data_IF_859559778356
#
_entry.id   IF_859559778356
#
_cell.length_a   1.000
_cell.length_b   1.000
_cell.length_c   1.000
_cell.angle_alpha   90.00
_cell.angle_beta   90.00
_cell.angle_gamma   90.00
#
_symmetry.space_group_name_H-M   'P 1'
#
loop_
_entity.id
_entity.type
_entity.pdbx_description
1 polymer ?
#
# COMPACT_ATOMS: atom_id res chain seq x y z
N UNK A 1 -12.73 -8.47 33.32
CA UNK A 1 -12.19 -7.46 32.47
C UNK A 1 -12.61 -6.39 31.72
N UNK A 2 -12.60 -5.40 32.04
CA UNK A 2 -13.25 -4.51 30.57
C UNK A 2 -11.57 -4.28 29.97
N UNK A 3 -11.50 -4.91 28.71
CA UNK A 3 -10.62 -4.31 27.93
C UNK A 3 -10.80 -3.23 27.46
N UNK A 4 -9.67 -2.72 27.46
CA UNK A 4 -8.98 -0.87 26.69
C UNK A 4 -10.10 -1.22 25.50
N UNK A 5 -11.29 -0.04 26.04
CA UNK A 5 -11.50 0.41 24.35
C UNK A 5 -10.44 1.16 23.92
N UNK A 6 -10.13 1.01 22.83
CA UNK A 6 -9.09 1.58 21.79
C UNK A 6 -9.68 2.36 20.67
N UNK A 7 -9.46 3.02 19.62
CA UNK A 7 -9.73 3.23 18.51
C UNK A 7 -9.39 2.68 17.71
N UNK A 8 -10.05 1.91 17.38
CA UNK A 8 -9.98 0.94 15.73
C UNK A 8 -8.78 1.52 14.77
N UNK A 9 -9.07 2.88 14.52
CA UNK A 9 -8.52 2.96 13.50
C UNK A 9 -7.19 3.45 13.92
N UNK A 10 -6.68 3.99 14.91
CA UNK A 10 -5.81 4.51 15.74
C UNK A 10 -4.82 3.52 16.02
N UNK A 11 -5.05 1.96 16.44
CA UNK A 11 -4.82 1.08 16.57
C UNK A 11 -4.32 0.40 14.79
N UNK A 12 -5.18 0.40 14.07
CA UNK A 12 -4.77 0.09 12.79
C UNK A 12 -3.57 0.84 12.00
N UNK A 13 -3.73 2.32 12.41
CA UNK A 13 -2.41 3.00 12.14
C UNK A 13 -0.80 2.96 12.51
N UNK A 14 -1.35 2.63 13.87
CA UNK A 14 0.02 2.46 14.45
C UNK A 14 0.51 0.57 14.09
N UNK A 15 -0.67 -0.78 14.09
CA UNK A 15 0.55 -1.55 13.35
C UNK A 15 0.95 -1.78 11.85
N UNK A 16 -0.07 -0.52 11.17
CA UNK A 16 1.14 0.21 9.73
C UNK A 16 2.26 0.94 9.63
N UNK A 17 3.11 0.81 10.72
CA UNK A 17 4.02 1.24 10.91
C UNK A 17 5.33 0.56 11.09
N UNK A 18 4.85 -1.03 10.96
CA UNK A 18 5.98 -1.86 10.31
C UNK A 18 5.63 -2.53 8.95
N UNK A 19 7.03 -1.78 8.41
CA UNK A 19 6.71 -1.74 7.28
C UNK A 19 7.12 -3.72 6.65
N UNK A 20 6.23 -4.19 5.25
CA UNK A 20 6.15 -5.38 4.93
C UNK A 20 6.12 -5.56 3.77
N UNK A 21 6.15 -6.85 3.38
CA UNK A 21 6.68 -7.01 1.81
C UNK A 21 5.05 -7.13 1.47
N UNK A 22 4.79 -7.69 0.63
CA UNK A 22 3.00 -8.16 0.03
C UNK A 22 3.68 -9.32 -1.08
N UNK A 23 2.33 -10.19 -0.36
CA UNK A 23 1.80 -11.68 -1.21
C UNK A 23 1.34 -11.78 -1.03
N UNK A 24 0.82 -12.90 -1.93
CA UNK A 24 -0.61 -13.68 -2.45
C UNK A 24 -0.46 -14.75 -2.09
N UNK A 25 -0.88 -15.18 -1.01
CA UNK A 25 -1.47 -16.24 -0.76
C UNK A 25 -2.51 -17.71 -1.28
N UNK A 26 -1.92 -18.65 -1.51
CA UNK A 26 -3.22 -19.42 -2.75
C UNK A 26 -3.66 -20.75 -2.09
N UNK A 27 -4.04 -21.55 -2.80
CA UNK A 27 -4.15 -23.29 -2.51
C UNK A 27 -5.28 -23.71 -3.71
N UNK A 28 -5.32 -24.85 -4.18
CA UNK A 28 -6.26 -25.64 -4.79
C UNK A 28 -7.67 -25.73 -3.77
N UNK A 29 -9.00 -25.37 -4.23
CA UNK A 29 -9.74 -25.92 -3.62
C UNK A 29 -10.08 -27.58 -3.76
N UNK A 30 -11.89 -28.04 -2.96
CA UNK A 30 -11.95 -29.50 -3.68
C UNK A 30 -12.59 -29.85 -4.77
N UNK A 31 -13.07 -28.94 -5.36
CA UNK A 31 -13.54 -28.84 -6.78
C UNK A 31 -12.48 -28.81 -7.74
N UNK A 32 -10.68 -28.61 -7.43
CA UNK A 32 -9.88 -28.28 -8.27
C UNK A 32 -9.56 -26.79 -9.07
N UNK A 33 -10.33 -25.76 -8.35
CA UNK A 33 -10.39 -24.91 -8.73
C UNK A 33 -9.18 -24.15 -8.14
N UNK A 34 -8.82 -22.95 -8.24
CA UNK A 34 -7.59 -22.45 -7.58
C UNK A 34 -8.10 -21.30 -7.15
N UNK A 35 -7.78 -20.57 -5.66
CA UNK A 35 -8.24 -19.75 -4.39
C UNK A 35 -6.72 -19.64 -4.45
N UNK A 36 -6.92 -17.69 -3.83
CA UNK A 36 -6.16 -17.34 -3.18
C UNK A 36 -6.65 -15.59 -2.83
N UNK A 37 -6.03 -15.27 -2.29
CA UNK A 37 -5.67 -13.57 -1.32
C UNK A 37 -4.35 -13.04 -1.57
N UNK A 38 -4.75 -11.65 -1.35
CA UNK A 38 -3.30 -10.80 -1.05
C UNK A 38 -3.44 -10.62 0.57
N UNK A 39 -2.13 -11.15 1.17
CA UNK A 39 -1.76 -10.50 2.66
C UNK A 39 -0.43 -9.78 2.46
N UNK A 40 -0.01 -9.31 3.94
CA UNK A 40 0.66 -8.64 4.24
C UNK A 40 1.29 -8.85 5.79
N UNK A 41 0.40 -9.81 6.22
CA UNK A 41 0.75 -10.72 7.21
C UNK A 41 1.60 -11.80 8.03
N UNK A 42 2.43 -11.86 6.43
CA UNK A 42 3.35 -13.25 5.91
C UNK A 42 4.88 -12.85 7.59
N UNK A 43 5.16 -14.30 7.71
CA UNK A 43 6.31 -14.01 8.62
C UNK A 43 7.13 -15.44 8.45
N UNK A 44 8.37 -15.71 8.26
CA UNK A 44 9.07 -16.45 8.45
C UNK A 44 9.16 -17.01 10.28
N UNK A 45 9.31 -18.28 10.39
CA UNK A 45 9.20 -18.63 12.01
C UNK A 45 10.21 -19.04 12.55
N UNK A 46 10.68 -20.69 11.52
CA UNK A 46 12.02 -21.77 11.79
C UNK A 46 12.61 -21.89 10.43
N UNK A 47 14.05 -22.53 10.69
CA UNK A 47 14.85 -22.89 9.47
C UNK A 47 14.87 -24.46 9.37
N UNK A 48 14.74 -24.44 11.30
CA UNK A 48 14.73 -26.23 11.19
C UNK A 48 13.37 -26.54 12.43
N UNK A 49 12.12 -27.13 11.66
CA UNK A 49 11.83 -27.15 10.28
C UNK A 49 11.60 -26.40 9.67
N UNK A 50 11.72 -26.19 8.13
CA UNK A 50 11.44 -24.88 7.93
C UNK A 50 9.96 -24.39 8.02
N UNK A 51 9.76 -23.45 8.68
CA UNK A 51 8.10 -22.80 9.10
C UNK A 51 7.99 -21.40 8.58
N UNK A 52 6.97 -21.16 8.00
CA UNK A 52 6.45 -19.77 7.95
C UNK A 52 4.89 -19.58 8.29
N UNK A 53 4.32 -18.54 8.45
CA UNK A 53 3.29 -17.97 8.92
C UNK A 53 2.40 -17.15 7.68
N UNK A 54 1.07 -17.12 8.10
CA UNK A 54 0.19 -15.76 7.43
C UNK A 54 -1.14 -15.93 8.04
N UNK A 55 -1.55 -14.75 8.06
CA UNK A 55 -2.86 -14.63 8.70
C UNK A 55 -3.82 -14.87 7.80
N UNK A 56 -5.11 -14.93 8.22
CA UNK A 56 -6.35 -14.76 6.95
C UNK A 56 -7.31 -14.52 8.04
N UNK A 57 -8.08 -12.95 7.66
CA UNK A 57 -9.19 -12.71 8.74
C UNK A 57 -10.42 -13.78 8.38
N UNK A 58 -11.56 -14.32 9.42
CA UNK A 58 -12.57 -15.20 9.31
C UNK A 58 -13.37 -14.56 8.39
N UNK A 59 -13.63 -13.55 8.12
CA UNK A 59 -14.72 -12.53 7.61
C UNK A 59 -14.43 -12.75 5.87
N UNK A 60 -12.79 -13.35 5.77
CA UNK A 60 -12.44 -12.82 4.21
C UNK A 60 -13.03 -14.37 3.48
N UNK A 61 -13.69 -13.97 2.25
CA UNK A 61 -14.60 -14.99 1.32
C UNK A 61 -13.93 -16.57 0.92
N UNK A 62 -12.25 -16.53 1.36
CA UNK A 62 -11.72 -17.16 1.17
C UNK A 62 -11.45 -17.95 2.33
N UNK A 63 -11.38 -17.70 3.30
CA UNK A 63 -11.62 -18.10 4.78
C UNK A 63 -11.64 -19.64 4.77
N UNK A 64 -12.94 -20.38 4.16
CA UNK A 64 -13.53 -21.13 4.78
C UNK A 64 -12.48 -22.52 3.51
N UNK A 65 -12.05 -22.14 2.89
CA UNK A 65 -11.02 -22.93 2.24
C UNK A 65 -9.68 -22.97 2.85
N UNK A 66 -9.17 -22.00 3.21
CA UNK A 66 -7.86 -22.05 3.69
C UNK A 66 -8.09 -22.37 5.37
N UNK A 67 -9.29 -22.64 5.91
CA UNK A 67 -9.18 -23.13 7.52
C UNK A 67 -8.88 -24.86 7.19
N UNK A 68 -9.31 -25.08 6.16
CA UNK A 68 -9.21 -26.72 6.10
C UNK A 68 -8.25 -27.28 5.10
N UNK A 69 -7.65 -26.10 4.27
CA UNK A 69 -6.59 -26.78 3.30
C UNK A 69 -5.64 -27.35 3.99
N UNK A 70 -4.85 -28.43 3.30
CA UNK A 70 -3.76 -29.19 3.50
C UNK A 70 -2.35 -28.86 2.74
N UNK A 71 -2.71 -28.01 1.90
CA UNK A 71 -1.40 -27.49 1.26
C UNK A 71 -1.84 -26.09 0.69
N UNK A 72 -0.71 -25.29 0.70
CA UNK A 72 -0.95 -23.89 0.26
C UNK A 72 0.59 -22.96 -0.44
N UNK A 73 0.36 -22.22 -1.09
CA UNK A 73 1.92 -21.31 -1.89
C UNK A 73 1.92 -19.83 -1.19
N UNK A 74 2.85 -19.40 -0.92
CA UNK A 74 3.34 -18.00 -0.41
C UNK A 74 3.37 -17.47 -1.64
N UNK A 75 3.35 -16.38 -2.68
CA UNK A 75 4.08 -15.75 -3.51
C UNK A 75 4.53 -14.75 -2.85
N UNK A 76 5.77 -14.15 -2.39
CA UNK A 76 6.33 -12.40 -2.13
C UNK A 76 5.90 -11.82 -3.45
N UNK A 77 5.35 -10.75 -3.65
CA UNK A 77 5.00 -9.78 -5.00
C UNK A 77 6.70 -8.83 -5.15
N UNK A 78 7.11 -9.28 -6.24
CA UNK A 78 7.96 -8.08 -7.16
C UNK A 78 7.52 -6.61 -6.83
N UNK A 79 8.01 -5.26 -7.12
CA UNK A 79 7.60 -4.07 -7.19
C UNK A 79 6.72 -3.99 -8.50
N UNK A 80 6.73 -4.76 -9.67
CA UNK A 80 5.99 -4.31 -10.78
C UNK A 80 4.67 -5.31 -10.69
N UNK A 81 4.70 -6.22 -9.78
CA UNK A 81 3.56 -7.29 -9.17
C UNK A 81 2.66 -6.20 -8.51
N UNK A 82 2.27 -4.95 -8.49
CA UNK A 82 1.14 -4.44 -7.97
C UNK A 82 -0.20 -4.31 -8.46
N UNK A 83 -0.30 -4.87 -9.86
CA UNK A 83 -1.54 -5.26 -10.47
C UNK A 83 -2.16 -6.12 -10.23
N UNK A 84 -1.33 -7.62 -9.59
CA UNK A 84 -1.27 -8.35 -9.24
C UNK A 84 -1.66 -8.44 -7.42
N UNK A 85 -1.15 -7.98 -6.83
CA UNK A 85 -1.20 -7.36 -5.62
C UNK A 85 -3.06 -6.66 -5.75
N UNK A 86 -3.57 -6.18 -6.42
CA UNK A 86 -4.97 -5.57 -6.05
C UNK A 86 -6.30 -6.71 -6.84
N UNK A 87 -5.70 -7.52 -7.62
CA UNK A 87 -6.29 -8.01 -8.65
C UNK A 87 -7.27 -9.20 -7.31
N UNK A 88 -5.58 -9.57 -6.28
CA UNK A 88 -5.94 -10.81 -4.93
C UNK A 88 -6.35 -10.24 -4.02
N UNK A 89 -6.46 -9.02 -4.02
CA UNK A 89 -6.98 -8.33 -2.93
C UNK A 89 -8.83 -7.92 -3.06
N UNK A 90 -8.84 -7.78 -4.61
CA UNK A 90 -10.43 -7.51 -4.84
C UNK A 90 -11.22 -8.93 -4.74
N UNK A 91 -12.77 -8.67 -4.82
CA UNK A 91 -13.80 -9.42 -4.97
C UNK A 91 -14.17 -9.96 -6.60
N UNK A 92 -13.32 -9.78 -7.19
CA UNK A 92 -13.34 -10.32 -8.89
C UNK A 92 -13.18 -12.10 -8.59
N UNK A 93 -14.31 -12.44 -9.89
CA UNK A 93 -14.22 -14.04 -9.40
C UNK A 93 -13.48 -14.52 -10.27
N UNK A 94 -12.91 -14.21 -11.36
CA UNK A 94 -11.52 -14.55 -12.24
C UNK A 94 -10.53 -14.25 -12.12
N UNK A 95 -9.96 -14.44 -10.82
CA UNK A 95 -8.92 -13.95 -10.34
C UNK A 95 -7.56 -14.03 -11.04
N UNK A 96 -7.65 -15.84 -11.35
CA UNK A 96 -6.34 -16.43 -11.89
C UNK A 96 -6.84 -16.61 -13.37
N UNK A 97 -7.61 -16.03 -13.72
CA UNK A 97 -7.49 -15.29 -15.38
C UNK A 97 -6.83 -14.49 -15.66
N UNK A 98 -6.35 -13.51 -15.29
CA UNK A 98 -6.31 -12.20 -15.32
C UNK A 98 -4.71 -11.88 -14.88
N UNK A 99 -3.92 -12.87 -13.87
CA UNK A 99 -2.56 -13.56 -13.57
C UNK A 99 -1.97 -14.34 -14.12
N UNK A 100 -0.57 -14.38 -14.63
CA UNK A 100 0.31 -15.89 -14.70
C UNK A 100 0.51 -16.38 -13.49
N UNK A 101 0.63 -17.74 -13.72
CA UNK A 101 0.96 -18.43 -12.88
C UNK A 101 1.19 -19.82 -12.99
N UNK A 102 1.38 -20.97 -12.37
CA UNK A 102 2.14 -22.18 -12.42
C UNK A 102 1.98 -23.09 -11.45
N UNK A 103 1.74 -24.26 -11.27
CA UNK A 103 1.54 -25.33 -10.05
C UNK A 103 3.05 -25.52 -9.52
N UNK A 104 3.25 -25.76 -8.40
CA UNK A 104 4.54 -26.49 -8.08
C UNK A 104 4.08 -27.65 -7.26
N UNK A 105 5.39 -28.42 -6.65
CA UNK A 105 4.76 -29.67 -6.19
C UNK A 105 3.86 -30.07 -4.76
N UNK A 106 3.34 -29.00 -4.34
CA UNK A 106 1.89 -29.46 -4.12
C UNK A 106 0.87 -29.54 -4.78
N UNK A 107 0.80 -28.96 -5.79
CA UNK A 107 0.01 -28.38 -6.90
C UNK A 107 -0.37 -27.09 -6.49
N UNK A 108 -0.16 -26.35 -5.58
CA UNK A 108 -0.66 -25.13 -4.91
C UNK A 108 0.10 -23.62 -6.23
N UNK A 109 -0.69 -22.83 -6.42
CA UNK A 109 -0.29 -21.67 -7.43
C UNK A 109 0.55 -20.69 -6.96
N UNK A 110 1.60 -20.59 -7.56
CA UNK A 110 2.60 -19.36 -7.28
C UNK A 110 2.58 -18.63 -8.18
N UNK A 111 2.98 -17.08 -7.95
CA UNK A 111 2.41 -16.14 -8.91
C UNK A 111 4.01 -16.20 -9.96
N UNK A 112 3.73 -15.92 -11.41
CA UNK A 112 5.04 -15.61 -11.70
C UNK A 112 5.56 -14.20 -11.82
N UNK A 113 7.41 -14.76 -11.76
CA UNK A 113 7.96 -13.67 -11.80
C UNK A 113 8.08 -13.05 -9.96
N UNK A 114 7.51 -13.53 -9.36
CA UNK A 114 7.45 -13.08 -7.61
C UNK A 114 9.13 -12.57 -7.01
N UNK A 115 8.92 -12.38 -6.31
CA UNK A 115 10.89 -11.95 -5.89
C UNK A 115 10.94 -13.27 -5.43
N UNK A 116 10.22 -13.60 -4.55
CA UNK A 116 10.19 -14.98 -3.99
C UNK A 116 9.17 -16.07 -3.79
N UNK A 117 8.88 -17.31 -3.81
CA UNK A 117 7.72 -18.31 -3.26
C UNK A 117 7.63 -19.52 -2.76
N UNK A 118 7.10 -19.81 -1.65
CA UNK A 118 6.98 -20.94 -1.03
C UNK A 118 6.07 -21.61 -0.94
N UNK A 119 6.30 -23.05 -1.54
CA UNK A 119 5.05 -24.23 -1.30
C UNK A 119 5.14 -24.98 -0.51
N UNK A 120 4.20 -24.97 0.75
CA UNK A 120 4.05 -25.63 1.78
C UNK A 120 3.09 -26.72 2.17
N UNK A 121 3.14 -28.05 2.53
CA UNK A 121 1.82 -28.53 3.73
C UNK A 121 2.18 -27.75 4.98
N UNK A 122 0.47 -27.33 5.51
CA UNK A 122 0.03 -26.93 6.51
C UNK A 122 0.30 -27.56 7.79
N UNK A 123 0.83 -27.34 8.41
CA UNK A 123 1.47 -27.33 9.60
C UNK A 123 0.78 -27.61 11.10
N UNK A 124 -0.24 -26.26 10.98
CA UNK A 124 -1.31 -25.71 12.11
C UNK A 124 -2.29 -24.83 11.69
N UNK A 125 -3.24 -25.04 12.17
CA UNK A 125 -3.81 -23.83 12.32
C UNK A 125 -4.50 -23.14 13.31
N UNK A 126 -4.18 -22.37 13.89
CA UNK A 126 -4.17 -21.43 15.09
C UNK A 126 -5.36 -20.51 15.08
N UNK A 127 -6.40 -20.55 15.87
CA UNK A 127 -7.30 -19.68 16.32
C UNK A 127 -6.27 -18.15 17.01
N UNK A 128 -6.88 -16.89 16.42
CA UNK A 128 -6.18 -15.89 16.78
C UNK A 128 -7.18 -14.45 16.71
N UNK A 129 -8.21 -14.36 17.52
CA UNK A 129 -9.03 -13.43 17.14
C UNK A 129 -10.10 -13.67 16.25
N UNK A 130 -9.93 -12.28 15.70
CA UNK A 130 -11.04 -12.15 14.28
C UNK A 130 -10.07 -12.77 12.90
N UNK A 131 -8.93 -13.33 13.45
CA UNK A 131 -8.44 -14.74 12.58
C UNK A 131 -7.80 -15.71 12.46
N UNK A 132 -7.09 -16.42 12.15
CA UNK A 132 -6.73 -17.72 11.79
C UNK A 132 -5.24 -17.54 11.47
N UNK A 133 -4.23 -18.02 12.05
CA UNK A 133 -3.03 -18.02 11.80
C UNK A 133 -2.69 -19.70 11.34
N UNK A 134 -2.59 -19.39 9.99
CA UNK A 134 -1.59 -20.80 9.13
C UNK A 134 -0.93 -20.87 8.86
N UNK A 135 -0.09 -22.00 9.61
CA UNK A 135 1.05 -22.43 9.80
C UNK A 135 2.11 -23.10 8.16
N UNK A 136 2.61 -22.93 8.05
CA UNK A 136 3.27 -23.87 6.61
C UNK A 136 4.42 -24.12 7.10
N UNK A 137 4.44 -25.79 6.49
CA UNK A 137 6.16 -26.07 6.71
C UNK A 137 6.57 -26.10 4.89
N UNK A 138 7.52 -25.14 4.78
CA UNK A 138 8.23 -25.59 3.81
C UNK A 138 8.77 -26.73 2.86
N UNK A 139 8.39 -27.05 1.83
CA UNK A 139 8.13 -27.89 0.97
C UNK A 139 8.89 -28.10 -0.22
N UNK A 140 8.84 -26.85 -0.74
CA UNK A 140 9.86 -26.20 -2.24
C UNK A 140 9.38 -25.15 -2.50
N UNK A 141 10.59 -23.81 -2.55
CA UNK A 141 10.90 -22.72 -2.75
C UNK A 141 11.81 -21.97 -3.96
N UNK A 142 11.59 -20.35 -4.39
CA UNK A 142 12.65 -20.15 -5.37
C UNK A 142 12.53 -18.79 -4.56
N UNK A 143 13.73 -18.11 -5.09
CA UNK A 143 13.64 -16.40 -4.95
C UNK A 143 14.64 -16.30 -6.76
N UNK A 144 13.97 -14.77 -6.54
CA UNK A 144 14.61 -13.75 -7.57
C UNK A 144 15.46 -13.05 -7.00
N UNK A 145 16.32 -12.02 -8.35
CA UNK A 145 16.60 -10.99 -7.97
C UNK A 145 15.96 -9.61 -8.07
N UNK A 146 14.65 -9.65 -7.84
CA UNK A 146 13.62 -8.45 -8.43
C UNK A 146 13.35 -7.76 -7.19
N UNK A 147 13.32 -6.49 -7.06
CA UNK A 147 12.92 -6.04 -5.91
C UNK A 147 11.43 -6.02 -5.14
N UNK A 148 11.58 -6.33 -3.97
CA UNK A 148 10.34 -6.71 -3.58
C UNK A 148 9.22 -6.19 -3.71
N UNK A 149 7.86 -5.81 -3.68
CA UNK A 149 6.94 -4.43 -3.54
C UNK A 149 6.64 -4.53 -1.88
N UNK A 150 6.96 -3.37 -1.34
CA UNK A 150 6.57 -3.31 -0.05
C UNK A 150 5.53 -2.56 0.26
N UNK A 151 4.82 -2.37 1.48
CA UNK A 151 3.41 -1.81 1.90
C UNK A 151 3.75 -1.27 3.52
N UNK A 152 3.81 -0.15 3.93
CA UNK A 152 3.20 0.52 5.21
C UNK A 152 2.56 1.68 4.99
N UNK A 153 2.12 1.90 6.37
CA UNK A 153 1.26 2.80 6.39
C UNK A 153 0.02 3.03 5.48
N UNK A 154 -0.49 1.77 5.22
CA UNK A 154 -1.73 1.54 4.09
C UNK A 154 -1.51 1.90 2.60
N UNK A 155 -0.05 1.80 2.24
CA UNK A 155 -0.02 2.26 0.76
C UNK A 155 1.35 1.22 0.30
N UNK A 156 1.45 1.46 -0.78
CA UNK A 156 2.77 0.71 -1.78
C UNK A 156 3.84 1.64 -1.70
N UNK A 157 5.32 0.93 -1.54
CA UNK A 157 6.51 1.44 -1.57
C UNK A 157 7.26 0.64 -2.45
N UNK A 158 7.74 1.27 -3.32
CA UNK A 158 8.91 0.96 -4.57
C UNK A 158 10.54 1.75 -3.87
N UNK A 159 10.87 0.26 -4.11
CA UNK A 159 12.67 1.05 -3.46
C UNK A 159 13.09 1.32 -4.32
N UNK A 160 12.82 1.04 -5.80
CA UNK A 160 13.45 1.50 -6.71
C UNK A 160 13.72 2.69 -7.00
N UNK A 161 12.62 4.16 -6.36
CA UNK A 161 12.27 5.20 -6.83
C UNK A 161 13.23 5.87 -5.93
N UNK A 162 13.57 5.40 -4.41
CA UNK A 162 15.08 5.78 -3.65
C UNK A 162 16.26 5.93 -4.11
N UNK A 163 16.66 5.06 -5.00
CA UNK A 163 18.13 4.61 -5.62
C UNK A 163 17.50 6.10 -6.92
N UNK A 164 16.18 5.65 -7.84
CA UNK A 164 16.29 6.73 -8.48
C UNK A 164 16.59 8.37 -8.54
N UNK A 165 15.85 8.68 -7.11
CA UNK A 165 16.32 9.91 -6.19
C UNK A 165 17.48 10.35 -6.06
N UNK A 166 17.95 9.46 -5.25
CA UNK A 166 19.52 9.38 -5.05
C UNK A 166 20.73 9.63 -5.98
N UNK A 167 20.06 9.09 -7.41
CA UNK A 167 20.91 9.24 -8.83
C UNK A 167 21.08 10.75 -9.64
N UNK A 168 18.98 11.18 -8.83
CA UNK A 168 19.02 12.45 -9.82
C UNK A 168 20.09 13.57 -8.44
N UNK A 169 20.66 13.37 -7.70
CA UNK A 169 21.21 14.13 -6.95
C UNK A 169 22.66 14.82 -7.36
N UNK A 170 22.52 15.83 -7.27
CA UNK A 170 23.41 17.22 -8.43
C UNK A 170 22.52 17.72 -9.69
N UNK A 171 22.03 17.23 -10.35
CA UNK A 171 20.50 17.67 -10.90
C UNK A 171 19.62 18.70 -10.74
N UNK A 172 18.79 19.54 -11.82
CA UNK A 172 17.83 20.50 -11.18
C UNK A 172 16.76 19.59 -11.34
N UNK A 173 16.34 19.91 -9.71
CA UNK A 173 15.56 18.96 -9.19
C UNK A 173 14.46 19.75 -9.28
N UNK A 174 12.90 19.18 -9.23
CA UNK A 174 12.08 20.11 -8.41
C UNK A 174 11.08 18.79 -7.45
N UNK A 175 11.14 19.30 -6.38
CA UNK A 175 10.63 18.15 -5.02
C UNK A 175 9.50 18.58 -4.46
N UNK A 176 8.35 17.80 -4.66
CA UNK A 176 7.20 18.35 -4.53
C UNK A 176 6.61 16.89 -3.73
N UNK A 177 5.34 17.50 -2.68
CA UNK A 177 4.30 16.44 -2.04
C UNK A 177 3.20 16.33 -2.49
N UNK A 178 2.25 14.95 -2.11
CA UNK A 178 1.41 14.64 -2.53
C UNK A 178 0.79 14.48 -0.69
N UNK A 179 0.14 15.37 -0.23
CA UNK A 179 -0.06 15.67 1.40
C UNK A 179 -1.81 15.32 1.52
N UNK A 180 -2.04 14.03 2.33
CA UNK A 180 -3.36 14.35 2.36
C UNK A 180 -3.48 14.94 4.01
N UNK A 181 -4.46 15.16 3.92
CA UNK A 181 -5.72 16.22 5.36
C UNK A 181 -6.58 14.77 5.30
N UNK A 182 -7.38 15.04 6.51
CA UNK A 182 -8.72 14.40 6.47
C UNK A 182 -10.05 14.78 5.59
N UNK A 183 -9.89 16.26 5.53
CA UNK A 183 -10.64 16.63 4.40
C UNK A 183 -10.18 16.64 3.02
N UNK A 184 -8.98 15.78 2.43
CA UNK A 184 -8.68 16.11 1.32
C UNK A 184 -7.25 16.22 1.04
N UNK A 185 -6.68 16.16 -0.43
CA UNK A 185 -4.89 16.86 -0.75
C UNK A 185 -4.91 17.89 -0.48
N UNK A 186 -3.86 18.15 0.31
CA UNK A 186 -3.62 19.64 0.04
C UNK A 186 -2.83 19.99 -1.21
N UNK A 187 -3.95 21.47 -1.39
CA UNK A 187 -3.39 22.20 -2.95
C UNK A 187 -3.04 23.37 -2.89
N UNK A 188 -2.38 23.79 -3.12
CA UNK A 188 -1.87 25.27 -3.03
C UNK A 188 -2.86 26.13 -4.44
N UNK A 189 -3.30 27.11 -3.97
CA UNK A 189 -3.69 27.98 -5.48
C UNK A 189 -2.99 29.35 -5.59
N UNK A 190 -2.43 29.47 -6.60
CA UNK A 190 -2.12 30.52 -7.09
C UNK A 190 -2.69 31.59 -7.36
N UNK A 191 -1.83 32.46 -7.41
CA UNK A 191 -2.62 34.23 -7.67
C UNK A 191 -3.43 34.50 -9.13
N UNK A 192 -3.17 33.24 -9.76
CA UNK A 192 -3.97 33.31 -10.86
C UNK A 192 -5.17 32.23 -10.89
N UNK A 193 -5.41 31.62 -9.67
CA UNK A 193 -6.22 30.47 -9.51
C UNK A 193 -6.19 28.99 -10.50
N UNK A 194 -5.16 28.98 -10.78
CA UNK A 194 -4.40 27.26 -10.59
C UNK A 194 -4.30 26.75 -9.50
N UNK A 195 -3.82 25.38 -8.83
CA UNK A 195 -4.04 24.89 -8.53
C UNK A 195 -2.84 23.78 -8.77
N UNK A 196 -1.74 23.54 -7.54
CA UNK A 196 -0.48 22.94 -7.77
C UNK A 196 -0.35 22.09 -6.53
N UNK A 197 0.70 20.97 -6.42
CA UNK A 197 1.26 20.41 -5.51
C UNK A 197 2.09 21.17 -4.80
N UNK A 198 2.36 20.80 -3.25
CA UNK A 198 3.12 21.47 -2.49
C UNK A 198 4.54 21.52 -3.32
N UNK A 199 5.70 22.30 -3.89
CA UNK A 199 6.70 22.09 -4.70
C UNK A 199 8.28 23.05 -3.52
N UNK A 200 9.38 22.64 -4.13
CA UNK A 200 10.52 23.15 -3.62
C UNK A 200 11.77 22.79 -4.77
N UNK A 201 12.68 23.08 -4.49
CA UNK A 201 13.94 23.07 -5.26
C UNK A 201 14.99 21.38 -4.27
N UNK A 202 14.45 21.33 -3.88
CA UNK A 202 14.85 19.97 -2.91
C UNK A 202 14.39 19.89 -1.29
N UNK A 203 14.30 18.51 -1.03
CA UNK A 203 13.86 18.52 0.00
C UNK A 203 14.09 18.76 1.50
N UNK A 204 15.37 19.03 2.12
CA UNK A 204 15.90 20.27 3.14
C UNK A 204 16.77 20.89 2.56
N UNK A 205 17.50 21.99 3.82
CA UNK A 205 16.92 22.17 4.61
C UNK A 205 15.35 22.76 5.16
N UNK A 206 14.55 22.80 6.28
CA UNK A 206 13.46 23.46 6.95
C UNK A 206 13.47 24.93 6.81
N UNK A 207 14.79 25.43 6.77
CA UNK A 207 15.60 26.80 6.96
C UNK A 207 15.60 27.87 5.68
N UNK A 208 15.55 26.83 4.51
CA UNK A 208 15.41 27.17 3.48
C UNK A 208 14.20 27.47 2.83
N UNK A 209 13.74 28.60 2.50
CA UNK A 209 12.23 28.80 1.86
C UNK A 209 11.89 27.94 0.43
N UNK A 210 13.26 27.99 0.07
CA UNK A 210 12.89 27.40 -1.29
C UNK A 210 12.76 26.08 -1.41
N UNK A 211 13.71 25.09 -0.29
CA UNK A 211 13.16 23.57 0.03
C UNK A 211 11.72 23.59 0.05
N UNK A 212 11.51 22.25 -0.07
CA UNK A 212 9.89 21.40 -0.28
C UNK A 212 9.71 21.92 1.65
N UNK A 213 10.48 21.30 2.16
CA UNK A 213 10.67 21.69 3.89
C UNK A 213 10.02 23.27 4.30
N UNK A 214 10.36 24.15 3.77
CA UNK A 214 10.69 26.10 3.96
C UNK A 214 9.31 26.00 3.46
N UNK A 215 9.11 25.86 2.34
CA UNK A 215 7.47 26.18 1.43
C UNK A 215 6.62 25.45 2.34
N UNK A 216 6.47 24.46 2.78
CA UNK A 216 5.13 23.65 3.77
C UNK A 216 5.46 24.41 5.09
N UNK A 217 6.41 24.85 5.66
CA UNK A 217 6.80 25.72 6.86
C UNK A 217 5.93 26.96 6.45
N UNK A 218 6.34 27.85 5.22
CA UNK A 218 6.00 28.76 4.46
C UNK A 218 4.29 29.20 5.42
N UNK A 219 3.37 27.92 4.41
CA UNK A 219 1.96 27.85 4.51
C UNK A 219 1.65 27.59 5.90
N UNK A 220 2.47 27.31 6.88
CA UNK A 220 2.00 26.85 8.10
C UNK A 220 1.51 25.12 8.36
N UNK A 221 1.67 24.29 7.56
CA UNK A 221 1.66 23.24 7.14
C UNK A 221 3.14 21.98 7.88
N UNK A 222 2.61 21.56 9.21
CA UNK A 222 3.26 20.13 9.28
C UNK A 222 3.03 18.81 8.80
N UNK A 223 3.96 18.63 8.02
CA UNK A 223 3.63 17.36 7.28
C UNK A 223 4.63 15.91 7.70
N UNK A 224 4.43 15.14 7.46
CA UNK A 224 4.97 13.86 7.86
C UNK A 224 5.00 13.42 6.20
N UNK A 225 6.51 13.09 5.79
CA UNK A 225 6.76 12.45 4.48
C UNK A 225 7.27 10.94 4.02
N UNK A 226 6.34 10.46 3.64
CA UNK A 226 6.89 8.83 3.99
C UNK A 226 7.50 8.51 3.25
N UNK A 227 7.12 8.35 1.99
CA UNK A 227 7.99 7.59 1.21
C UNK A 227 8.25 8.41 -0.19
N UNK A 228 8.69 8.01 -1.44
CA UNK A 228 8.71 8.50 -2.84
C UNK A 228 7.58 7.90 -3.03
N UNK A 229 6.63 8.53 -4.29
CA UNK A 229 5.63 7.98 -4.87
C UNK A 229 5.83 8.30 -6.76
N UNK A 230 6.53 9.09 -6.85
CA UNK A 230 7.26 9.26 -8.10
C UNK A 230 8.32 10.04 -8.44
N UNK A 231 9.54 9.34 -9.38
CA UNK A 231 10.82 10.38 -9.78
C UNK A 231 10.19 9.90 -10.71
N UNK A 232 10.56 11.24 -12.09
CA UNK A 232 10.50 11.55 -13.61
C UNK A 232 11.08 12.45 -13.65
N UNK A 233 11.62 12.38 -15.32
CA UNK A 233 12.55 13.44 -15.81
C UNK A 233 11.06 14.56 -16.41
N UNK A 234 10.89 15.74 -16.83
CA UNK A 234 10.16 16.36 -17.25
C UNK A 234 11.53 17.82 -18.27
N UNK A 235 11.77 18.22 -19.46
CA UNK A 235 12.21 19.10 -19.92
C UNK A 235 13.80 19.34 -19.36
N UNK A 236 14.68 18.12 -19.13
CA UNK A 236 15.75 18.55 -18.52
C UNK A 236 16.04 19.11 -16.88
N UNK A 237 14.67 18.57 -16.46
CA UNK A 237 14.14 18.97 -14.60
C UNK A 237 14.03 17.75 -14.24
N UNK A 238 14.54 17.09 -13.23
CA UNK A 238 13.92 15.94 -12.31
C UNK A 238 12.91 15.84 -11.43
N UNK A 239 11.81 15.59 -11.31
CA UNK A 239 10.61 15.57 -10.74
C UNK A 239 10.83 14.74 -9.75
N UNK A 240 10.37 14.93 -8.06
CA UNK A 240 10.83 13.51 -7.43
C UNK A 240 9.74 14.64 -6.48
N UNK A 241 8.74 13.31 -6.03
CA UNK A 241 7.53 13.74 -5.37
C UNK A 241 7.19 12.71 -4.24
N UNK A 242 6.88 12.96 -3.07
CA UNK A 242 6.73 11.94 -1.62
C UNK A 242 5.02 12.23 -1.48
N UNK A 243 4.71 11.68 -0.85
CA UNK A 243 3.59 11.35 -0.21
C UNK A 243 3.62 11.01 1.06
N UNK A 244 2.59 11.98 2.03
CA UNK A 244 2.67 11.95 3.18
C UNK A 244 1.40 12.59 3.52
N UNK A 245 1.49 12.84 5.01
CA UNK A 245 0.12 13.67 5.65
C UNK A 245 0.82 14.63 6.36
N UNK A 246 -0.93 15.74 7.01
CA UNK A 246 -0.76 16.32 7.64
C UNK A 246 -0.71 16.02 8.98
N UNK A 247 0.02 16.49 10.07
CA UNK A 247 0.10 16.28 11.24
C UNK A 247 -0.52 16.78 12.33
N UNK A 248 -1.45 17.79 11.89
CA UNK A 248 -2.05 18.94 12.97
C UNK A 248 -3.10 19.52 12.59
N UNK A 249 -4.10 20.06 13.07
CA UNK A 249 -5.81 20.14 11.88
C UNK A 249 -5.36 22.15 11.68
N UNK A 250 -4.33 22.35 11.02
CA UNK A 250 -4.07 23.54 10.41
C UNK A 250 -4.85 24.26 9.81
N UNK A 251 -5.82 25.03 9.63
CA UNK A 251 -7.06 25.26 9.15
C UNK A 251 -6.60 25.80 7.95
N UNK A 252 -7.27 25.53 7.23
CA UNK A 252 -7.35 26.34 5.55
C UNK A 252 -6.69 27.21 5.24
N UNK A 253 -5.57 27.90 5.04
CA UNK A 253 -5.16 29.21 4.84
C UNK A 253 -5.69 29.96 3.49
N UNK A 254 -5.29 31.49 2.88
CA UNK A 254 -5.92 32.10 2.48
C UNK A 254 -5.68 31.44 0.94
N UNK A 255 -4.30 30.63 0.77
CA UNK A 255 -4.09 29.96 -0.59
C UNK A 255 -4.02 28.17 -0.25
N UNK A 256 -4.38 27.73 0.98
CA UNK A 256 -4.12 26.00 0.80
C UNK A 256 -5.97 26.41 0.58
N UNK A 257 -5.66 24.87 0.26
CA UNK A 257 -7.20 23.69 -0.19
C UNK A 257 -7.31 22.56 0.32
N UNK A 258 -7.89 22.24 0.97
CA UNK A 258 -8.23 20.56 1.16
C UNK A 258 -8.92 20.56 0.00
N UNK A 259 -8.83 19.26 -0.79
CA UNK A 259 -9.32 19.25 -1.38
C UNK A 259 -9.82 17.47 -1.83
N UNK A 260 -10.81 17.03 -1.72
CA UNK A 260 -11.59 15.69 -1.53
C UNK A 260 -11.18 14.78 -2.86
N UNK A 261 -10.95 14.19 -2.66
CA UNK A 261 -10.51 12.93 -4.00
C UNK A 261 -11.19 12.71 -5.11
N UNK A 262 -12.10 12.76 -4.85
CA UNK A 262 -13.30 12.54 -5.85
C UNK A 262 -14.25 13.98 -6.98
N UNK A 263 -13.28 15.25 -6.00
CA UNK A 263 -13.76 16.42 -6.41
C UNK A 263 -12.76 17.39 -6.96
N UNK A 264 -11.55 16.52 -7.15
CA UNK A 264 -10.05 17.65 -7.42
C UNK A 264 -10.39 18.05 -8.70
N UNK A 265 -10.89 19.58 -8.94
CA UNK A 265 -10.85 20.27 -10.12
C UNK A 265 -9.50 20.19 -11.19
N UNK A 266 -9.35 19.17 -12.07
CA UNK A 266 -8.63 18.91 -13.02
C UNK A 266 -8.27 19.62 -13.52
N UNK A 267 -9.19 20.18 -14.22
CA UNK A 267 -8.87 21.73 -15.33
C UNK A 267 -7.76 22.96 -14.81
N UNK A 268 -7.87 23.00 -13.27
CA UNK A 268 -7.43 24.31 -12.77
C UNK A 268 -5.34 23.42 -12.09
N UNK A 269 -5.24 22.17 -12.67
CA UNK A 269 -3.85 22.03 -12.41
C UNK A 269 -3.06 21.81 -13.87
N UNK A 270 -2.40 22.93 -14.19
CA UNK A 270 -2.11 23.20 -15.53
C UNK A 270 -0.91 22.20 -15.80
N UNK A 271 0.50 21.68 -14.96
CA UNK A 271 0.98 20.59 -15.73
C UNK A 271 1.04 18.99 -15.66
N UNK A 272 0.39 18.81 -17.14
CA UNK A 272 0.10 18.05 -17.35
C UNK A 272 1.16 16.37 -16.59
N UNK A 273 1.83 16.35 -16.44
CA UNK A 273 2.49 15.34 -15.82
C UNK A 273 2.18 15.64 -14.94
N UNK A 274 2.23 16.05 -13.78
CA UNK A 274 1.34 16.57 -12.15
C UNK A 274 0.50 15.88 -12.04
N UNK A 275 -0.19 16.25 -13.61
CA UNK A 275 -1.59 15.71 -13.14
C UNK A 275 -1.98 14.15 -13.44
N UNK A 276 -1.22 13.27 -14.39
CA UNK A 276 -1.37 12.73 -14.82
C UNK A 276 -0.93 11.32 -13.80
N UNK A 277 0.42 11.95 -13.02
CA UNK A 277 0.58 11.46 -11.61
C UNK A 277 -0.29 11.57 -10.51
N UNK A 278 -0.53 12.65 -10.08
CA UNK A 278 -2.15 12.91 -9.49
C UNK A 278 -3.19 11.80 -9.47
N UNK A 279 -3.82 11.77 -10.56
CA UNK A 279 -4.69 10.93 -11.31
C UNK A 279 -4.23 9.58 -10.92
N UNK A 280 -3.09 9.16 -11.57
CA UNK A 280 -2.63 8.02 -10.55
C UNK A 280 -2.95 7.64 -9.18
N UNK A 281 -1.89 8.93 -8.76
CA UNK A 281 -2.26 8.96 -7.07
C UNK A 281 -4.25 8.47 -6.84
N UNK A 282 -4.78 8.85 -7.33
CA UNK A 282 -6.14 9.20 -6.62
C UNK A 282 -6.47 8.19 -7.00
N UNK A 283 -6.66 7.09 -8.26
CA UNK A 283 -6.84 6.23 -8.91
C UNK A 283 -6.40 4.73 -7.79
N UNK A 284 -5.11 5.00 -7.20
CA UNK A 284 -4.28 4.08 -6.80
C UNK A 284 -4.64 4.27 -4.73
N UNK A 285 -4.78 5.00 -4.72
CA UNK A 285 -5.59 5.14 -3.15
C UNK A 285 -6.78 5.08 -2.99
N UNK A 286 -7.58 5.20 -4.17
CA UNK A 286 -8.97 4.18 -4.27
C UNK A 286 -9.20 2.70 -4.52
N UNK A 287 -8.03 2.32 -5.07
CA UNK A 287 -7.66 1.15 -4.96
C UNK A 287 -7.24 0.68 -3.69
N UNK A 288 -6.21 0.92 -3.04
CA UNK A 288 -5.65 0.83 -1.95
C UNK A 288 -6.39 1.02 -1.11
N UNK A 289 -7.25 1.11 -0.87
CA UNK A 289 -7.90 1.31 0.56
C UNK A 289 -8.53 -0.71 0.67
N UNK A 290 -7.26 -1.25 0.48
CA UNK A 290 -7.02 -2.52 1.35
C UNK A 290 -6.90 -2.04 2.84
N UNK A 291 -7.78 -1.14 3.76
CA UNK A 291 -8.42 -1.67 4.65
C UNK A 291 -8.51 -3.28 4.48
N UNK A 292 -7.38 -4.05 5.68
CA UNK A 292 -7.70 -5.50 6.10
C UNK A 292 -8.86 -5.31 6.01
N UNK A 293 -10.45 -6.26 5.58
CA UNK A 293 -11.38 -5.97 5.34
C UNK A 293 -11.77 -7.06 6.22
N UNK A 294 -12.43 -5.96 7.56
CA UNK A 294 -13.37 -6.97 8.56
C UNK A 294 -14.28 -6.10 8.65
N UNK A 295 -15.61 -6.48 8.09
CA UNK A 295 -16.84 -6.05 8.27
C UNK A 295 -17.55 -6.56 6.55
N UNK A 296 -18.63 -7.21 7.06
CA UNK A 296 -19.86 -7.54 5.46
C UNK A 296 -20.37 -6.02 5.11
N UNK A 297 -21.37 -6.51 4.54
CA UNK A 297 -21.87 -4.97 3.52
C UNK A 297 -23.34 -4.92 4.03
N UNK A 298 -23.79 -6.30 5.00
CA UNK A 298 -24.66 -6.18 5.54
C UNK A 298 -25.77 -5.80 6.76
N UNK A 299 -24.96 -5.50 7.50
CA UNK A 299 -25.23 -4.36 8.54
C UNK A 299 -24.53 -2.96 9.24
N UNK A 300 -24.44 -2.33 8.76
CA UNK A 300 -24.08 -0.90 8.91
C UNK A 300 -24.84 -0.60 9.91
N UNK A 301 -25.35 -0.98 10.81
CA UNK A 301 -25.77 0.13 11.57
C UNK A 301 -25.07 1.23 12.58
N UNK A 302 -25.48 2.37 11.77
CA UNK A 302 -25.06 3.32 12.51
C UNK A 302 -25.69 3.65 14.17
N UNK A 303 -25.02 3.69 14.67
CA UNK A 303 -25.24 3.95 16.15
C UNK A 303 -24.31 5.49 16.80
N UNK A 304 -24.93 6.40 16.44
CA UNK A 304 -24.37 7.41 16.97
C UNK A 304 -24.69 7.65 18.77
N UNK A 305 -23.09 7.20 19.68
CA UNK A 305 -22.96 7.54 20.62
C UNK A 305 -22.67 8.87 21.08
N UNK A 306 -23.71 9.14 22.25
CA UNK A 306 -23.22 10.45 22.79
C UNK A 306 -22.64 10.47 23.89
#
# INVERSE_FOLDING_TARGET
MNEPAFDTAEFRRALGAFVTGVTVVTTIQPDGSPRGFTANSFTSVSLDPALILVCIAKTASSHPVFSETQRFAVSVLAEDQRPVSGVFASKSADKFAQVAWHARRTGSPVMDGAAASFDCETHQVVDAGDHIILIGRVVDFTHTTATPLGYCRGAYVDFSLSQDALAATGQRAQVGAILEHPEGLVLIETTSGALQLPIGTRLEPLADAASLRGVLSGYRLNANLDFLFAVFEEKGVTHIYYRGRIVDDAPASANVRYVPLNAIPWGRIRDSAVESMLRRYVKERTEDAFGIYVGDVEKGTVQALG
#
